data_IF_166947322365
#
_entry.id   IF_166947322365
#
_cell.length_a   1.000
_cell.length_b   1.000
_cell.length_c   1.000
_cell.angle_alpha   90.00
_cell.angle_beta   90.00
_cell.angle_gamma   90.00
#
_symmetry.space_group_name_H-M   'P 1'
#
loop_
_entity.id
_entity.type
_entity.pdbx_description
1 polymer ?
#
# COMPACT_ATOMS: atom_id res chain seq x y z
N UNK A 1 0.07 -3.72 23.07
CA UNK A 1 1.43 -3.30 23.17
C UNK A 1 2.18 -4.87 23.58
N UNK A 2 1.95 -5.54 24.50
CA UNK A 2 2.43 -6.91 24.94
C UNK A 2 2.42 -8.12 23.90
N UNK A 3 1.19 -7.73 22.73
CA UNK A 3 0.43 -8.96 22.07
C UNK A 3 0.99 -8.78 20.85
N UNK A 4 1.20 -7.78 20.16
CA UNK A 4 2.01 -7.37 19.12
C UNK A 4 3.72 -7.60 19.18
N UNK A 5 4.36 -7.31 20.00
CA UNK A 5 5.59 -7.70 20.51
C UNK A 5 5.46 -9.54 20.34
N UNK A 6 4.71 -10.46 20.94
CA UNK A 6 5.29 -11.87 21.06
C UNK A 6 4.61 -12.14 19.76
N UNK A 7 3.74 -11.21 19.18
CA UNK A 7 3.04 -11.88 17.58
C UNK A 7 4.04 -11.71 16.67
N UNK A 8 4.53 -10.68 16.79
CA UNK A 8 5.72 -10.53 15.97
C UNK A 8 6.96 -11.31 16.07
N UNK A 9 7.69 -11.46 17.21
CA UNK A 9 8.75 -12.78 17.34
C UNK A 9 8.31 -13.86 16.73
N UNK A 10 7.13 -14.08 17.60
CA UNK A 10 6.68 -16.15 16.52
C UNK A 10 5.79 -15.95 15.24
N UNK A 11 5.95 -14.85 14.44
CA UNK A 11 6.10 -14.82 12.78
C UNK A 11 7.25 -14.97 12.30
N UNK A 12 8.53 -13.91 12.71
CA UNK A 12 9.88 -13.65 12.20
C UNK A 12 10.95 -14.85 12.83
N UNK A 13 10.41 -15.77 14.03
CA UNK A 13 11.02 -16.89 13.83
C UNK A 13 10.38 -18.37 12.88
N UNK A 14 9.01 -17.91 12.03
CA UNK A 14 9.03 -19.24 11.24
C UNK A 14 9.75 -18.98 10.50
N UNK A 15 9.81 -19.95 9.22
CA UNK A 15 10.37 -20.21 7.59
C UNK A 15 9.95 -19.51 6.93
N UNK A 16 9.45 -18.98 5.73
CA UNK A 16 8.93 -18.13 4.75
C UNK A 16 8.43 -18.97 4.45
N UNK A 17 7.47 -18.83 3.94
CA UNK A 17 5.88 -19.45 3.61
C UNK A 17 5.68 -19.43 1.92
N UNK A 18 6.56 -18.50 1.45
CA UNK A 18 6.37 -18.26 -0.28
C UNK A 18 6.48 -19.64 -0.67
N UNK A 19 6.58 -19.70 -1.95
CA UNK A 19 6.78 -21.07 -2.98
C UNK A 19 8.18 -21.32 -3.21
N UNK A 20 9.41 -19.67 -3.04
CA UNK A 20 10.61 -19.21 -3.49
C UNK A 20 10.76 -20.24 -2.10
N UNK A 21 10.52 -19.81 -0.61
CA UNK A 21 11.05 -20.19 0.45
C UNK A 21 12.23 -18.90 1.01
N UNK A 22 12.12 -17.80 0.34
CA UNK A 22 12.85 -16.64 0.54
C UNK A 22 11.96 -15.30 0.06
N UNK A 23 12.43 -14.44 0.67
CA UNK A 23 11.98 -12.82 0.18
C UNK A 23 13.19 -12.94 -1.10
N UNK A 24 11.96 -11.65 -2.08
CA UNK A 24 12.89 -11.31 -3.21
C UNK A 24 13.40 -10.79 -2.96
N UNK A 25 14.93 -10.54 -3.47
CA UNK A 25 16.33 -10.19 -3.47
C UNK A 25 16.18 -8.45 -3.57
N UNK A 26 15.12 -7.94 -4.62
CA UNK A 26 14.94 -6.36 -4.89
C UNK A 26 13.95 -5.97 -3.93
N UNK A 27 13.72 -6.53 -3.06
CA UNK A 27 12.69 -5.79 -1.77
C UNK A 27 13.28 -6.65 0.09
N UNK A 28 14.18 -7.09 -0.42
CA UNK A 28 14.91 -7.51 1.05
C UNK A 28 14.91 -6.59 1.77
N UNK A 29 15.79 -5.15 1.43
CA UNK A 29 16.23 -4.15 2.18
C UNK A 29 14.62 -3.21 2.84
N UNK A 30 13.62 -3.56 2.14
CA UNK A 30 12.79 -2.84 2.79
C UNK A 30 12.15 -3.76 3.83
N UNK A 31 11.64 -4.91 3.87
CA UNK A 31 11.33 -6.04 4.61
C UNK A 31 12.09 -6.17 5.92
N UNK A 32 13.61 -6.03 5.69
CA UNK A 32 14.20 -6.02 6.57
C UNK A 32 14.52 -4.29 7.35
N UNK A 33 14.51 -3.24 7.16
CA UNK A 33 14.15 -2.07 7.60
C UNK A 33 13.02 -2.07 8.34
N UNK A 34 11.51 -2.76 7.57
CA UNK A 34 10.57 -2.73 8.66
C UNK A 34 10.77 -3.78 9.76
N UNK A 35 10.90 -4.97 9.67
CA UNK A 35 11.07 -5.57 10.89
C UNK A 35 11.52 -5.05 11.38
N UNK A 36 12.79 -4.44 11.32
CA UNK A 36 13.85 -3.89 12.49
C UNK A 36 13.53 -3.09 13.41
N UNK A 37 12.27 -2.37 13.22
CA UNK A 37 11.37 -1.31 13.94
C UNK A 37 10.32 -2.01 14.92
N UNK A 38 10.28 -1.30 15.79
CA UNK A 38 9.34 -2.54 16.62
C UNK A 38 7.82 -2.25 16.46
N UNK A 39 7.38 -1.07 15.82
CA UNK A 39 5.97 -0.99 15.46
C UNK A 39 5.47 -1.26 14.21
N UNK A 40 6.55 -2.05 13.69
CA UNK A 40 6.43 -2.90 11.95
C UNK A 40 6.54 -4.43 12.08
N UNK A 41 6.09 -5.33 11.42
CA UNK A 41 6.03 -6.01 10.71
C UNK A 41 5.75 -6.87 9.54
N UNK A 42 6.61 -7.19 8.47
CA UNK A 42 5.99 -7.67 7.60
C UNK A 42 4.76 -8.77 7.57
N UNK A 43 3.86 -9.07 6.46
CA UNK A 43 3.16 -10.72 6.76
C UNK A 43 3.14 -11.38 5.44
N UNK A 44 3.41 -10.68 4.15
CA UNK A 44 3.79 -11.14 2.98
C UNK A 44 4.28 -9.89 1.57
N UNK A 45 5.03 -10.32 1.06
CA UNK A 45 5.40 -9.46 0.02
C UNK A 45 5.66 -10.26 -1.30
N UNK A 46 6.09 -9.19 -2.27
CA UNK A 46 6.27 -9.96 -3.93
C UNK A 46 6.70 -8.26 -4.37
N UNK A 47 8.28 -8.36 -5.09
CA UNK A 47 8.52 -7.15 -5.67
C UNK A 47 8.27 -7.33 -6.63
N UNK A 48 7.32 -7.96 -7.47
CA UNK A 48 6.30 -8.41 -9.07
C UNK A 48 6.93 -9.36 -9.54
N UNK A 49 6.15 -9.50 -10.91
CA UNK A 49 6.85 -10.74 -11.62
C UNK A 49 5.77 -10.55 -13.20
N UNK A 50 6.63 -11.28 -14.35
CA UNK A 50 6.07 -11.56 -15.43
C UNK A 50 5.37 -13.38 -15.49
N UNK A 51 4.39 -13.56 -15.51
CA UNK A 51 4.36 -14.74 -15.84
C UNK A 51 3.34 -15.28 -17.17
N UNK A 52 3.28 -16.57 -17.32
CA UNK A 52 2.33 -17.37 -18.46
C UNK A 52 1.75 -18.13 -17.84
N UNK A 53 -0.02 -18.13 -17.65
CA UNK A 53 -1.05 -19.26 -16.74
C UNK A 53 -1.58 -19.97 -17.31
N UNK A 54 -1.26 -21.30 -17.55
CA UNK A 54 -2.68 -22.29 -17.95
C UNK A 54 -3.47 -21.87 -17.17
N UNK A 55 -4.52 -21.65 -17.46
CA UNK A 55 -6.06 -21.93 -17.10
C UNK A 55 -6.40 -23.06 -17.19
N UNK A 56 -7.02 -23.99 -16.75
CA UNK A 56 -7.68 -25.13 -16.63
C UNK A 56 -9.07 -24.50 -17.88
N UNK A 57 -9.28 -25.53 -18.33
CA UNK A 57 -10.96 -25.24 -19.12
C UNK A 57 -11.98 -25.20 -18.25
N UNK A 58 -12.58 -23.65 -18.09
CA UNK A 58 -13.76 -23.66 -17.42
C UNK A 58 -14.59 -24.65 -17.10
N UNK A 59 -14.75 -25.55 -16.31
CA UNK A 59 -15.57 -26.94 -15.88
C UNK A 59 -16.97 -27.32 -16.45
N UNK A 60 -17.17 -27.85 -17.06
CA UNK A 60 -18.71 -28.17 -17.45
C UNK A 60 -19.04 -29.02 -16.62
N UNK A 61 -20.50 -28.94 -16.50
CA UNK A 61 -21.36 -29.46 -14.98
C UNK A 61 -21.38 -30.75 -15.12
N UNK A 62 -21.18 -31.89 -15.84
CA UNK A 62 -20.88 -33.25 -15.84
C UNK A 62 -19.80 -34.02 -16.67
N UNK A 63 -18.90 -34.74 -15.86
CA UNK A 63 -17.84 -35.71 -15.64
C UNK A 63 -17.85 -36.59 -17.36
N UNK A 64 -18.59 -36.64 -18.02
CA UNK A 64 -18.73 -38.01 -19.10
C UNK A 64 -17.93 -37.30 -20.59
N UNK A 65 -17.28 -35.85 -20.94
CA UNK A 65 -16.83 -36.28 -21.93
C UNK A 65 -15.22 -35.49 -22.01
N UNK A 66 -14.62 -35.97 -20.96
CA UNK A 66 -13.57 -35.40 -20.21
C UNK A 66 -12.37 -35.12 -20.93
N UNK A 67 -12.26 -35.91 -22.16
CA UNK A 67 -11.10 -36.88 -22.44
C UNK A 67 -10.93 -36.69 -23.89
N UNK A 68 -11.32 -35.96 -24.94
CA UNK A 68 -10.78 -35.16 -26.51
C UNK A 68 -10.37 -34.07 -25.66
N UNK A 69 -8.94 -33.66 -26.00
CA UNK A 69 -7.90 -32.50 -25.82
C UNK A 69 -8.30 -31.22 -25.52
N UNK A 70 -8.19 -31.37 -23.85
CA UNK A 70 -8.30 -30.07 -23.16
C UNK A 70 -7.14 -29.30 -23.37
N UNK A 71 -6.96 -28.52 -24.28
CA UNK A 71 -5.77 -27.37 -24.78
C UNK A 71 -6.32 -26.13 -23.95
N UNK A 72 -5.38 -26.24 -22.37
CA UNK A 72 -5.24 -24.84 -21.14
C UNK A 72 -5.44 -23.62 -22.57
N UNK A 73 -6.14 -22.71 -21.54
CA UNK A 73 -6.09 -21.01 -21.82
C UNK A 73 -4.96 -20.23 -21.52
N UNK A 74 -3.44 -19.94 -21.82
CA UNK A 74 -3.15 -19.60 -21.72
C UNK A 74 -2.86 -17.84 -21.55
N UNK A 75 -2.82 -17.07 -20.78
CA UNK A 75 -3.11 -15.47 -20.24
C UNK A 75 -1.59 -15.25 -19.93
N UNK A 76 -0.90 -14.56 -20.64
CA UNK A 76 0.46 -13.47 -19.83
C UNK A 76 -0.09 -12.51 -18.91
N UNK A 77 0.51 -12.60 -17.90
CA UNK A 77 0.21 -11.69 -17.13
C UNK A 77 1.67 -10.75 -16.40
N UNK A 78 1.62 -9.45 -16.09
CA UNK A 78 2.23 -9.29 -14.61
C UNK A 78 1.35 -8.30 -13.77
N UNK A 79 2.22 -8.66 -12.70
CA UNK A 79 1.96 -8.70 -11.45
C UNK A 79 2.73 -7.64 -10.56
N UNK A 80 2.70 -6.49 -9.90
CA UNK A 80 3.46 -5.43 -9.56
C UNK A 80 3.94 -5.73 -8.21
N UNK A 81 4.87 -4.56 -7.54
CA UNK A 81 4.73 -4.83 -6.10
C UNK A 81 3.84 -5.13 -5.01
N UNK A 82 3.97 -6.06 -4.11
CA UNK A 82 3.35 -6.23 -3.04
C UNK A 82 3.92 -6.28 -1.80
N UNK A 83 3.16 -5.60 -1.10
CA UNK A 83 3.72 -5.54 0.81
C UNK A 83 2.32 -5.31 1.06
N UNK A 84 2.40 -6.24 2.59
CA UNK A 84 1.09 -5.91 3.49
C UNK A 84 2.03 -6.03 4.88
N UNK A 85 2.08 -5.09 5.90
CA UNK A 85 2.70 -4.46 7.02
C UNK A 85 1.59 -4.52 8.65
N UNK A 86 1.99 -5.18 9.01
CA UNK A 86 1.03 -5.08 10.42
C UNK A 86 1.80 -4.05 11.19
N UNK A 87 1.30 -3.06 11.91
CA UNK A 87 1.38 -1.72 11.86
C UNK A 87 1.09 -2.09 13.56
N UNK A 88 1.36 -1.30 14.51
CA UNK A 88 1.10 -1.64 15.79
C UNK A 88 -0.11 -0.37 16.03
N UNK A 89 0.30 0.65 15.59
CA UNK A 89 -0.66 1.83 15.93
C UNK A 89 -1.19 2.52 14.41
N UNK A 90 -1.89 2.98 14.55
CA UNK A 90 -2.64 4.02 13.78
C UNK A 90 -1.93 4.97 12.84
N UNK A 91 -1.00 5.94 14.06
CA UNK A 91 -0.06 6.70 13.31
C UNK A 91 1.11 5.91 12.07
N UNK A 92 1.32 4.65 12.78
CA UNK A 92 2.63 3.64 11.86
C UNK A 92 2.03 3.67 10.25
N UNK A 93 0.65 3.01 10.72
CA UNK A 93 0.07 3.02 9.27
C UNK A 93 -0.27 4.20 8.37
N UNK A 94 -0.84 4.92 8.62
CA UNK A 94 -0.61 5.86 8.14
C UNK A 94 0.36 6.94 7.66
N UNK A 95 1.62 6.75 8.11
CA UNK A 95 2.89 7.01 7.52
C UNK A 95 3.27 5.94 6.52
N UNK A 96 3.11 5.05 6.69
CA UNK A 96 3.52 3.59 5.53
C UNK A 96 2.31 4.24 4.11
N UNK A 97 1.23 4.32 4.79
CA UNK A 97 -0.05 5.13 3.90
C UNK A 97 0.62 5.82 2.68
N UNK A 98 0.60 7.59 3.23
CA UNK A 98 1.74 8.72 3.12
C UNK A 98 2.47 8.39 2.24
N UNK A 99 3.74 7.91 2.73
CA UNK A 99 5.08 7.25 1.48
C UNK A 99 4.53 6.22 0.49
N UNK A 100 3.49 5.28 0.78
CA UNK A 100 3.31 4.66 -0.59
C UNK A 100 2.53 5.38 -1.51
N UNK A 101 1.22 6.67 -1.15
CA UNK A 101 0.41 7.26 -1.77
C UNK A 101 1.62 7.96 -2.78
N UNK A 102 2.76 9.03 -2.01
CA UNK A 102 3.53 9.80 -2.49
C UNK A 102 4.54 8.68 -3.40
N UNK A 103 4.94 7.42 -3.11
CA UNK A 103 5.81 6.41 -4.54
C UNK A 103 5.07 6.47 -5.14
N UNK A 104 3.58 6.24 -5.31
CA UNK A 104 2.83 6.07 -7.01
C UNK A 104 1.72 4.40 -6.83
N UNK A 105 2.03 4.25 -5.29
CA UNK A 105 0.89 2.78 -5.11
C UNK A 105 -0.23 3.54 -4.44
N UNK A 106 -1.16 4.31 -5.68
CA UNK A 106 -2.54 4.69 -5.12
C UNK A 106 -3.60 3.97 -4.80
N UNK A 107 -3.46 2.37 -4.94
CA UNK A 107 -4.53 1.54 -4.25
C UNK A 107 -4.21 0.95 -2.88
N UNK A 108 -3.04 1.50 -2.30
CA UNK A 108 -2.53 1.47 -0.57
C UNK A 108 -3.70 1.53 -0.36
N UNK A 109 -3.70 0.43 1.12
CA UNK A 109 -5.05 1.44 1.99
C UNK A 109 -4.27 0.51 3.37
N UNK A 110 -5.55 0.91 4.34
CA UNK A 110 -5.44 0.59 5.83
C UNK A 110 -6.41 -0.51 6.20
N UNK A 111 -6.62 -1.81 7.04
CA UNK A 111 -7.37 -2.12 7.36
C UNK A 111 -7.87 -2.71 9.12
N UNK A 112 -8.04 -2.23 9.43
CA UNK A 112 -8.57 -2.41 11.25
C UNK A 112 -9.72 -4.10 11.57
N UNK A 113 -9.01 -4.84 11.77
CA UNK A 113 -10.07 -5.90 12.34
C UNK A 113 -10.84 -5.77 13.68
N UNK A 114 -11.82 -6.29 13.98
CA UNK A 114 -12.43 -5.90 15.50
C UNK A 114 -11.33 -6.10 16.61
N UNK A 115 -10.53 -7.19 16.21
CA UNK A 115 -9.77 -7.49 16.99
C UNK A 115 -8.41 -6.63 17.46
N UNK A 116 -8.41 -5.37 17.10
CA UNK A 116 -7.19 -4.19 16.98
C UNK A 116 -6.28 -4.29 16.25
N UNK A 117 -6.22 -5.78 15.28
CA UNK A 117 -5.11 -5.39 14.37
C UNK A 117 -5.24 -4.65 13.26
N UNK A 118 -4.02 -3.76 13.39
CA UNK A 118 -3.88 -3.21 11.97
C UNK A 118 -3.07 -3.55 10.54
N UNK A 119 -3.21 -3.43 9.56
CA UNK A 119 -3.09 -3.93 8.46
C UNK A 119 -2.79 -3.33 7.41
N UNK A 120 -1.33 -3.03 7.45
CA UNK A 120 -1.63 -1.97 5.94
C UNK A 120 -0.91 -2.85 5.00
N UNK A 121 -1.89 -2.16 3.50
CA UNK A 121 -1.63 -3.10 2.24
C UNK A 121 -0.81 -1.82 1.00
N UNK A 122 0.50 -2.12 0.52
CA UNK A 122 1.06 -1.38 -0.55
C UNK A 122 0.92 -2.25 -2.15
N UNK A 123 -0.13 -1.20 -2.43
CA UNK A 123 -0.69 -1.65 -3.85
C UNK A 123 -0.45 -1.02 -4.86
N UNK A 124 -0.55 -1.47 -6.36
CA UNK A 124 -0.69 -0.59 -7.54
C UNK A 124 -1.72 -1.28 -8.39
N UNK A 125 -2.22 -0.41 -9.30
CA UNK A 125 -3.07 -0.93 -10.56
C UNK A 125 -2.01 -1.15 -11.47
N UNK A 126 -1.30 -1.22 -11.11
CA UNK A 126 -0.18 -1.24 -12.61
C UNK A 126 0.28 -2.82 -13.16
N UNK A 127 -0.70 -3.43 -13.21
CA UNK A 127 -0.81 -4.84 -14.05
C UNK A 127 -0.77 -4.69 -15.28
N UNK A 128 -0.59 -6.24 -16.15
CA UNK A 128 -0.73 -6.68 -17.11
C UNK A 128 -1.55 -7.52 -17.37
N UNK A 129 -2.74 -7.88 -17.90
CA UNK A 129 -3.22 -9.39 -18.13
C UNK A 129 -3.80 -9.38 -20.02
N UNK A 130 -3.03 -10.51 -20.67
CA UNK A 130 -3.67 -10.82 -21.45
C UNK A 130 -3.54 -11.77 -22.55
N UNK A 131 -4.99 -12.41 -22.38
CA UNK A 131 -5.29 -13.90 -23.05
C UNK A 131 -4.19 -14.33 -24.61
N UNK A 132 -3.86 -15.40 -24.41
CA UNK A 132 -3.32 -15.81 -25.90
C UNK A 132 -3.51 -16.79 -26.60
N UNK A 133 -4.07 -18.09 -25.61
CA UNK A 133 -4.69 -18.68 -26.52
C UNK A 133 -6.23 -18.68 -26.02
N UNK A 134 -7.33 -19.28 -27.14
CA UNK A 134 -8.40 -19.91 -26.43
C UNK A 134 -8.78 -20.75 -26.93
N UNK A 135 -9.29 -21.88 -26.18
CA UNK A 135 -9.69 -23.61 -26.39
C UNK A 135 -8.16 -24.14 -27.20
N UNK A 136 -6.93 -23.75 -26.73
CA UNK A 136 -5.74 -23.93 -26.50
C UNK A 136 -5.28 -23.53 -28.24
N UNK A 137 -6.17 -22.97 -29.32
CA UNK A 137 -5.46 -22.77 -30.16
C UNK A 137 -4.80 -20.61 -29.28
N UNK A 138 -3.74 -20.68 -30.31
CA UNK A 138 -3.21 -19.29 -30.50
C UNK A 138 -3.74 -18.48 -30.95
N UNK A 139 -4.41 -17.09 -30.35
CA UNK A 139 -5.12 -16.45 -30.80
C UNK A 139 -4.47 -14.90 -31.04
N UNK A 140 -3.17 -14.98 -31.22
CA UNK A 140 -2.36 -13.87 -31.44
C UNK A 140 -0.87 -13.99 -32.66
N UNK A 141 -0.39 -12.96 -32.72
CA UNK A 141 0.75 -13.58 -33.81
C UNK A 141 1.84 -13.05 -33.38
N UNK A 142 3.14 -13.91 -33.04
CA UNK A 142 4.15 -13.71 -33.00
C UNK A 142 4.69 -12.20 -32.77
N UNK A 143 4.40 -11.50 -34.06
CA UNK A 143 4.62 -9.76 -33.51
C UNK A 143 3.49 -9.20 -32.43
N UNK A 144 2.98 -9.75 -31.92
CA UNK A 144 1.80 -9.32 -31.07
C UNK A 144 2.57 -9.88 -29.22
N UNK A 145 3.04 -11.01 -29.47
CA UNK A 145 3.98 -11.73 -28.67
C UNK A 145 4.98 -11.25 -27.90
N UNK A 146 5.76 -10.36 -28.94
CA UNK A 146 6.81 -9.82 -28.75
C UNK A 146 6.65 -7.98 -28.44
N UNK A 147 5.56 -7.27 -28.75
CA UNK A 147 4.88 -6.22 -28.27
C UNK A 147 4.38 -6.35 -26.65
N UNK A 148 3.51 -7.55 -26.61
CA UNK A 148 3.26 -7.35 -25.12
C UNK A 148 4.71 -7.97 -24.16
N UNK A 149 5.59 -8.23 -24.73
CA UNK A 149 6.53 -8.80 -23.56
C UNK A 149 7.50 -7.49 -23.67
N UNK A 150 7.49 -6.43 -24.36
CA UNK A 150 7.92 -4.83 -24.70
C UNK A 150 7.07 -4.31 -23.52
N UNK A 151 6.18 -3.89 -23.46
CA UNK A 151 4.72 -3.71 -22.40
C UNK A 151 5.09 -4.52 -21.23
N UNK A 152 5.39 -5.57 -21.17
CA UNK A 152 5.56 -5.98 -19.57
C UNK A 152 6.99 -5.29 -18.88
N UNK A 153 7.98 -5.44 -19.75
CA UNK A 153 9.38 -5.11 -19.54
C UNK A 153 8.95 -3.38 -18.63
N UNK A 154 8.62 -2.56 -19.80
CA UNK A 154 8.00 -1.26 -19.46
C UNK A 154 7.97 -1.12 -17.97
N UNK A 155 6.55 -1.75 -18.37
CA UNK A 155 5.77 -2.16 -16.76
C UNK A 155 6.84 -2.39 -15.52
N UNK A 156 7.52 -3.29 -15.38
CA UNK A 156 8.76 -3.86 -14.53
C UNK A 156 9.71 -2.62 -14.25
N UNK A 157 9.99 -1.97 -15.59
CA UNK A 157 10.54 -1.04 -15.00
C UNK A 157 10.22 -0.02 -14.05
N UNK A 158 9.25 0.70 -14.66
CA UNK A 158 8.21 1.34 -13.53
C UNK A 158 7.92 0.96 -12.34
N UNK A 159 7.82 -0.10 -12.28
CA UNK A 159 7.38 -0.66 -11.04
C UNK A 159 8.90 -0.61 -9.60
N UNK A 160 10.02 -1.12 -10.78
CA UNK A 160 11.33 -0.37 -9.92
C UNK A 160 11.68 0.92 -9.51
N UNK A 161 10.85 1.48 -10.69
CA UNK A 161 11.50 3.18 -10.42
C UNK A 161 10.32 3.41 -8.87
N UNK A 162 9.09 2.90 -8.63
CA UNK A 162 8.17 3.03 -7.54
C UNK A 162 8.82 2.17 -6.54
N UNK A 163 9.39 1.02 -6.16
CA UNK A 163 9.68 0.66 -5.22
C UNK A 163 10.84 1.52 -4.49
N UNK A 164 11.78 1.74 -5.38
CA UNK A 164 13.07 2.71 -5.10
C UNK A 164 12.48 3.87 -4.69
N UNK A 165 11.49 4.75 -5.00
CA UNK A 165 10.93 6.20 -4.75
C UNK A 165 10.53 5.71 -3.04
N UNK A 166 9.53 4.28 -3.08
CA UNK A 166 9.07 3.77 -1.81
C UNK A 166 10.11 3.66 -0.75
N UNK A 167 11.24 2.87 -1.21
CA UNK A 167 12.11 2.67 -0.17
C UNK A 167 12.98 4.00 0.14
N UNK A 168 13.35 5.13 -0.46
CA UNK A 168 14.09 6.15 -0.34
C UNK A 168 12.75 6.96 1.25
N UNK A 169 11.76 6.93 0.54
CA UNK A 169 10.60 8.22 1.24
C UNK A 169 10.49 7.08 2.54
N UNK A 170 10.09 5.61 2.50
CA UNK A 170 10.28 4.94 3.83
C UNK A 170 11.21 5.27 4.93
N UNK A 171 12.40 5.48 4.39
CA UNK A 171 13.88 5.27 4.92
C UNK A 171 13.72 6.57 5.07
N UNK A 172 13.55 7.57 4.35
CA UNK A 172 13.90 9.19 5.21
C UNK A 172 12.72 9.71 6.49
N UNK A 173 11.48 9.02 5.82
CA UNK A 173 10.24 9.17 7.71
C UNK A 173 10.95 8.30 8.55
N UNK A 174 11.24 7.34 8.61
CA UNK A 174 11.25 6.75 9.91
C UNK A 174 12.32 6.85 10.22
N UNK A 175 13.57 7.99 9.66
CA UNK A 175 14.66 8.38 10.35
C UNK A 175 14.24 9.83 11.13
N UNK A 176 13.32 10.52 10.01
CA UNK A 176 13.25 11.74 11.18
C UNK A 176 11.94 11.73 12.19
N UNK A 177 11.61 10.57 12.37
CA UNK A 177 10.75 10.44 13.23
C UNK A 177 11.27 9.45 14.27
N UNK A 178 12.46 9.02 14.47
CA UNK A 178 13.56 8.78 15.10
C UNK A 178 14.55 10.12 15.98
N UNK A 179 14.36 10.89 15.07
CA UNK A 179 15.54 12.33 15.43
C UNK A 179 14.21 13.30 16.13
N UNK A 180 13.00 13.18 16.12
CA UNK A 180 11.62 14.03 16.75
C UNK A 180 11.44 13.59 18.21
N UNK A 181 11.74 12.06 17.99
CA UNK A 181 11.13 11.49 19.31
C UNK A 181 12.59 11.55 20.34
N UNK A 182 13.74 11.28 19.77
CA UNK A 182 15.02 11.27 20.81
C UNK A 182 15.61 12.73 21.21
N UNK A 183 14.53 14.25 20.73
CA UNK A 183 15.34 15.83 21.26
C UNK A 183 14.39 15.71 22.68
N UNK A 184 15.18 15.78 23.57
CA UNK A 184 14.48 16.46 25.16
C UNK A 184 13.51 16.99 25.44
N UNK A 185 12.48 17.60 25.54
CA UNK A 185 11.38 18.78 25.84
C UNK A 185 12.55 19.66 27.03
N UNK A 186 12.87 20.60 26.34
CA UNK A 186 13.25 21.97 27.08
C UNK A 186 12.45 22.39 27.38
N UNK A 187 11.78 22.36 28.97
CA UNK A 187 11.03 23.12 29.46
C UNK A 187 11.71 24.69 29.78
N UNK A 188 10.72 25.54 28.95
CA UNK A 188 10.75 26.80 29.04
C UNK A 188 9.70 27.33 30.28
N UNK A 189 10.40 27.51 31.35
CA UNK A 189 9.56 27.82 32.04
C UNK A 189 8.81 29.64 32.01
N UNK A 190 7.47 29.72 32.50
CA UNK A 190 6.47 30.38 32.49
C UNK A 190 7.70 31.70 33.31
N UNK A 191 7.88 32.74 32.46
CA UNK A 191 7.68 34.68 32.86
C UNK A 191 6.40 34.71 32.59
N UNK A 192 5.84 35.38 34.35
CA UNK A 192 4.92 36.27 34.28
C UNK A 192 4.91 37.19 33.50
N UNK A 193 3.36 37.80 33.68
CA UNK A 193 3.31 39.16 33.09
C UNK A 193 1.65 39.51 33.10
N UNK A 194 1.45 39.63 34.38
CA UNK A 194 -0.18 40.70 34.90
C UNK A 194 0.39 42.05 34.56
N UNK A 195 -0.55 42.49 34.19
CA UNK A 195 -2.46 42.31 33.94
C UNK A 195 -2.58 43.77 33.52
N UNK A 196 -3.84 43.45 33.00
CA UNK A 196 -5.13 44.04 33.27
C UNK A 196 -6.12 44.46 32.33
N UNK A 197 -7.33 44.27 32.82
CA UNK A 197 -8.84 44.71 32.45
C UNK A 197 -9.69 45.11 31.23
N UNK A 198 -10.79 44.88 30.86
CA UNK A 198 -10.95 45.65 29.58
C UNK A 198 -12.99 45.56 29.01
N UNK A 199 -13.24 44.75 30.30
CA UNK A 199 -14.54 44.12 29.44
C UNK A 199 -15.86 45.18 29.55
N UNK A 200 -16.04 45.61 28.30
CA UNK A 200 -17.41 46.56 27.81
C UNK A 200 -18.09 45.69 27.12
N UNK A 201 -19.55 45.63 27.41
CA UNK A 201 -20.53 44.86 27.04
C UNK A 201 -21.45 46.12 26.69
N UNK A 202 -22.43 45.74 25.60
CA UNK A 202 -23.20 46.36 25.22
C UNK A 202 -23.43 48.11 24.36
N UNK A 203 -24.58 48.20 23.75
CA UNK A 203 -26.07 48.66 23.63
C UNK A 203 -26.37 48.14 21.71
N UNK A 204 -27.68 48.30 21.31
CA UNK A 204 -28.74 48.08 20.73
C UNK A 204 -29.43 48.93 20.61
N UNK A 205 -29.70 49.63 19.38
CA UNK A 205 -30.57 50.59 18.95
C UNK A 205 -31.18 50.60 17.98
N UNK A 206 -32.65 50.50 17.78
CA UNK A 206 -33.44 50.28 16.95
C UNK A 206 -33.92 51.97 16.82
N UNK A 207 -34.78 52.43 15.43
CA UNK A 207 -35.50 53.05 14.80
C UNK A 207 -35.36 53.32 13.35
N UNK A 208 -36.18 52.77 12.54
CA UNK A 208 -37.72 53.71 12.47
C UNK A 208 -37.23 54.81 11.52
N UNK A 209 -38.14 55.02 9.88
CA UNK A 209 -38.31 54.66 9.13
C UNK A 209 -39.02 55.19 8.37
N UNK A 210 -39.39 55.19 7.47
CA UNK A 210 -40.66 56.32 6.58
C UNK A 210 -39.94 56.07 4.50
N UNK A 211 -40.64 55.13 3.93
CA UNK A 211 -41.16 55.15 2.85
C UNK A 211 -41.98 56.77 2.47
N UNK A 212 -42.50 56.84 1.43
CA UNK A 212 -43.26 56.36 -0.01
C UNK A 212 -42.71 56.88 -0.93
N UNK A 213 -43.37 55.78 -1.84
CA UNK A 213 -43.51 56.10 -3.24
C UNK A 213 -43.17 57.36 -4.15
N UNK A 214 -43.44 57.23 -5.67
CA UNK A 214 -43.84 56.68 -6.72
C UNK A 214 -43.19 56.90 -7.81
N UNK A 215 -42.66 56.27 -9.19
CA UNK A 215 -43.57 55.98 -10.04
C UNK A 215 -42.96 54.83 -10.72
#
# INVERSE_FOLDING_TARGET
MADFKRWKEQRLSRADASRKGSVDEPIEEIVRLLNSRETFCTTSSCSGRVVVLEQPPAAPPAAFTALQKAAADAIFKFEPFVLHVQCQDLEDAQLLHTVSIEAGFRNSGITVSRKGKIMMAVRSTHCLEVPLTQKGRLMVSEEYVDFVIQVANQKMEENWKRINRFYSSLKFALENRYHSRSSPSEEKEKGNGMDSCGRKQSKATKKDGGSPSSD
#
